data_IF_806424068107
#
_entry.id   IF_806424068107
#
_cell.length_a   1.000
_cell.length_b   1.000
_cell.length_c   1.000
_cell.angle_alpha   90.00
_cell.angle_beta   90.00
_cell.angle_gamma   90.00
#
_symmetry.space_group_name_H-M   'P 1'
#
loop_
_entity.id
_entity.type
_entity.pdbx_description
1 polymer ?
#
# COMPACT_ATOMS: atom_id res chain seq x y z
N UNK A 1 7.86 -13.33 -4.87
CA UNK A 1 7.80 -12.46 -4.01
C UNK A 1 7.76 -11.11 -5.14
N UNK A 2 8.51 -10.98 -6.68
CA UNK A 2 8.84 -9.86 -7.72
C UNK A 2 7.76 -9.48 -8.31
N UNK A 3 6.62 -10.78 -8.19
CA UNK A 3 5.43 -10.19 -9.07
C UNK A 3 4.24 -10.01 -8.38
N UNK A 4 3.96 -10.35 -7.09
CA UNK A 4 3.29 -10.17 -6.21
C UNK A 4 3.48 -8.37 -6.00
N UNK A 5 4.91 -8.29 -5.39
CA UNK A 5 4.67 -7.03 -5.33
C UNK A 5 4.93 -6.01 -6.37
N UNK A 6 5.35 -6.27 -7.60
CA UNK A 6 4.55 -4.96 -8.50
C UNK A 6 2.89 -4.97 -8.51
N UNK A 7 2.39 -6.02 -8.34
CA UNK A 7 1.21 -6.24 -8.41
C UNK A 7 0.67 -5.09 -7.17
N UNK A 8 1.30 -5.21 -5.76
CA UNK A 8 0.80 -4.23 -5.08
C UNK A 8 1.56 -2.85 -5.52
N UNK A 9 2.43 -2.82 -6.10
CA UNK A 9 2.93 -1.44 -6.69
C UNK A 9 2.00 -0.65 -7.47
N UNK A 10 1.62 -1.46 -8.54
CA UNK A 10 -0.22 -0.99 -9.35
C UNK A 10 -1.10 -0.86 -8.38
N UNK A 11 -1.31 -1.61 -7.33
CA UNK A 11 -2.46 -1.44 -6.88
C UNK A 11 -2.05 -0.03 -6.13
N UNK A 12 -1.47 0.18 -5.17
CA UNK A 12 -1.23 1.66 -4.39
C UNK A 12 -1.15 2.44 -5.34
N UNK A 13 -0.47 2.59 -6.77
CA UNK A 13 -0.98 3.68 -7.55
C UNK A 13 -2.54 4.67 -7.51
N UNK A 14 -2.97 3.30 -8.60
CA UNK A 14 -4.80 3.43 -8.89
C UNK A 14 -5.28 3.62 -7.84
N UNK A 15 -4.99 2.93 -6.42
CA UNK A 15 -5.95 3.15 -5.15
C UNK A 15 -5.52 5.09 -4.77
N UNK A 16 -4.03 5.18 -5.23
CA UNK A 16 -3.75 6.52 -4.85
C UNK A 16 -4.72 7.13 -5.39
N UNK A 17 -4.65 7.24 -7.06
CA UNK A 17 -5.99 7.99 -8.15
C UNK A 17 -7.12 7.87 -7.53
N UNK A 18 -7.54 6.56 -7.30
CA UNK A 18 -8.89 6.59 -6.40
C UNK A 18 -9.48 8.12 -5.65
N UNK A 19 -8.07 7.56 -4.23
CA UNK A 19 -8.47 8.28 -3.40
C UNK A 19 -8.03 10.16 -3.35
N UNK A 20 -7.67 10.36 -4.53
CA UNK A 20 -7.09 11.90 -4.83
C UNK A 20 -8.70 12.38 -5.35
N UNK A 21 -9.64 11.64 -5.84
CA UNK A 21 -11.04 12.18 -6.20
C UNK A 21 -11.80 12.84 -4.70
N UNK A 22 -11.07 12.68 -3.33
CA UNK A 22 -11.81 12.91 -2.42
C UNK A 22 -12.02 14.79 -2.64
N UNK A 23 -10.56 15.13 -3.13
CA UNK A 23 -10.75 16.56 -3.39
C UNK A 23 -11.64 17.23 -4.65
N UNK A 24 -12.65 16.30 -5.11
CA UNK A 24 -13.90 16.61 -6.39
C UNK A 24 -14.86 16.88 -4.91
N UNK A 25 -14.86 16.72 -3.71
CA UNK A 25 -16.00 16.56 -2.80
C UNK A 25 -16.72 15.75 -2.85
N UNK A 26 -17.67 15.38 -1.24
CA UNK A 26 -18.46 13.86 -1.40
C UNK A 26 -18.96 13.78 -2.49
N UNK A 27 -20.00 14.33 -3.35
CA UNK A 27 -20.64 14.15 -4.61
C UNK A 27 -19.53 12.97 -5.88
N UNK A 28 -18.40 13.51 -5.73
CA UNK A 28 -17.33 13.02 -7.15
C UNK A 28 -16.43 11.32 -5.82
N UNK A 29 -16.60 11.73 -4.76
CA UNK A 29 -15.86 11.05 -4.18
C UNK A 29 -16.42 9.41 -4.03
N UNK A 30 -17.69 9.46 -3.51
CA UNK A 30 -18.71 8.86 -3.32
C UNK A 30 -19.52 8.42 -4.34
N UNK A 31 -19.43 9.22 -5.72
CA UNK A 31 -19.91 8.41 -7.16
C UNK A 31 -19.27 7.57 -7.56
N UNK A 32 -17.66 7.61 -7.38
CA UNK A 32 -16.52 6.53 -7.77
C UNK A 32 -16.55 5.15 -6.66
N UNK A 33 -17.11 5.52 -5.62
CA UNK A 33 -16.88 4.38 -5.02
C UNK A 33 -18.36 3.44 -5.22
N UNK A 34 -19.29 4.28 -5.49
CA UNK A 34 -20.72 3.66 -6.35
C UNK A 34 -19.70 2.81 -7.51
N UNK A 35 -19.75 3.80 -8.20
CA UNK A 35 -19.09 3.04 -9.67
C UNK A 35 -18.05 1.97 -8.84
N UNK A 36 -17.18 1.96 -8.74
CA UNK A 36 -16.53 0.57 -8.51
C UNK A 36 -17.01 -0.49 -7.86
N UNK A 37 -18.65 -0.53 -7.62
CA UNK A 37 -19.62 -1.87 -7.29
C UNK A 37 -20.26 -1.68 -8.51
N UNK A 38 -20.63 -1.05 -9.43
CA UNK A 38 -21.59 -1.34 -10.86
C UNK A 38 -20.22 -1.74 -12.12
N UNK A 39 -18.85 -1.67 -11.77
CA UNK A 39 -18.25 -2.22 -12.92
C UNK A 39 -18.74 -3.34 -13.65
N UNK A 40 -18.33 -3.22 -15.31
CA UNK A 40 -19.26 -4.37 -15.86
C UNK A 40 -20.68 -4.81 -16.07
N UNK A 41 -21.24 -4.21 -15.11
CA UNK A 41 -22.62 -4.53 -14.59
C UNK A 41 -23.68 -4.38 -15.88
N UNK A 42 -24.58 -5.09 -16.71
CA UNK A 42 -24.94 -6.58 -16.23
C UNK A 42 -24.05 -7.46 -16.44
N UNK A 43 -23.09 -7.55 -17.25
CA UNK A 43 -21.72 -8.55 -17.86
C UNK A 43 -21.84 -9.52 -16.20
N UNK A 44 -21.14 -8.69 -15.53
CA UNK A 44 -20.58 -9.26 -14.10
C UNK A 44 -21.69 -9.00 -13.21
N UNK A 45 -22.03 -9.40 -11.98
CA UNK A 45 -23.18 -9.42 -11.27
C UNK A 45 -22.16 -7.89 -9.99
N UNK A 46 -23.96 -7.12 -9.64
CA UNK A 46 -23.11 -6.14 -8.75
C UNK A 46 -21.95 -6.57 -7.76
N UNK A 47 -21.05 -5.80 -7.51
CA UNK A 47 -19.71 -5.64 -7.06
C UNK A 47 -18.56 -7.26 -7.26
N UNK A 48 -19.52 -7.77 -7.97
CA UNK A 48 -18.65 -8.37 -8.55
C UNK A 48 -17.38 -8.77 -9.04
N UNK A 49 -16.62 -7.59 -9.84
CA UNK A 49 -15.33 -7.20 -10.40
C UNK A 49 -14.58 -6.10 -8.57
N UNK A 50 -15.44 -5.77 -8.13
CA UNK A 50 -14.98 -5.68 -6.53
C UNK A 50 -14.57 -6.52 -5.76
N UNK A 51 -15.38 -7.69 -5.90
CA UNK A 51 -14.47 -8.77 -5.05
C UNK A 51 -13.78 -9.53 -5.92
N UNK A 52 -13.64 -9.65 -7.13
CA UNK A 52 -12.60 -10.61 -7.76
C UNK A 52 -11.43 -9.84 -7.89
N UNK A 53 -11.14 -8.32 -7.28
CA UNK A 53 -10.03 -7.83 -6.87
C UNK A 53 -9.44 -7.84 -5.52
N UNK A 54 -10.98 -7.70 -4.49
CA UNK A 54 -10.08 -8.19 -3.25
C UNK A 54 -9.66 -9.75 -2.96
N UNK A 55 -10.37 -10.37 -4.16
CA UNK A 55 -9.80 -11.87 -4.09
C UNK A 55 -8.05 -11.80 -4.31
N UNK A 56 -7.79 -11.43 -5.72
CA UNK A 56 -6.16 -11.51 -6.14
C UNK A 56 -5.77 -10.08 -5.39
N UNK A 57 -6.00 -9.55 -4.58
CA UNK A 57 -5.09 -8.75 -3.38
C UNK A 57 -4.65 -9.92 -2.33
N UNK A 58 -5.90 -9.81 -1.81
CA UNK A 58 -5.75 -11.23 -0.56
C UNK A 58 -4.92 -11.90 -0.84
N UNK A 59 -4.78 -13.21 -2.28
CA UNK A 59 -4.27 -14.07 -2.35
C UNK A 59 -2.47 -13.57 -2.86
N UNK A 60 -2.66 -12.42 -3.42
CA UNK A 60 -1.36 -11.78 -4.10
C UNK A 60 -0.44 -11.59 -2.48
N UNK A 61 -1.53 -10.93 -1.36
CA UNK A 61 -0.43 -10.70 -0.26
C UNK A 61 0.21 -12.01 0.92
N UNK A 62 -1.15 -12.76 1.00
CA UNK A 62 -0.91 -14.02 1.41
C UNK A 62 0.88 -14.50 0.61
N UNK A 63 0.61 -14.56 -0.59
CA UNK A 63 1.89 -14.75 -1.25
C UNK A 63 3.24 -14.19 -1.25
N UNK A 64 2.72 -13.22 -1.33
CA UNK A 64 4.04 -11.65 -0.61
C UNK A 64 4.60 -12.19 0.33
N UNK A 65 3.87 -12.00 1.21
CA UNK A 65 4.45 -12.40 2.83
C UNK A 65 4.82 -14.27 3.18
N UNK A 66 4.01 -15.19 2.21
CA UNK A 66 4.67 -16.37 2.10
C UNK A 66 6.31 -16.67 1.38
N UNK A 67 6.11 -15.63 0.46
CA UNK A 67 7.80 -15.54 -0.31
C UNK A 67 8.67 -14.84 1.01
N UNK A 68 7.92 -13.96 1.25
CA UNK A 68 9.15 -13.16 2.16
C UNK A 68 9.66 -14.19 3.37
N UNK A 69 8.55 -14.89 4.12
CA UNK A 69 8.83 -15.83 5.37
C UNK A 69 9.76 -17.13 4.77
N UNK A 70 9.65 -17.54 3.60
CA UNK A 70 10.35 -18.43 3.38
C UNK A 70 12.15 -17.60 2.38
N UNK A 71 12.06 -16.66 1.99
CA UNK A 71 13.15 -16.49 1.76
C UNK A 71 14.06 -15.85 3.35
N UNK A 72 13.64 -15.66 4.27
CA UNK A 72 14.29 -15.29 5.35
C UNK A 72 14.27 -16.57 6.06
N UNK A 73 13.71 -17.52 6.31
CA UNK A 73 13.88 -18.86 6.45
C UNK A 73 15.14 -19.45 6.18
N UNK A 74 15.23 -19.40 4.49
CA UNK A 74 15.81 -20.09 3.51
C UNK A 74 17.75 -19.49 3.62
N UNK A 75 17.62 -17.58 3.95
CA UNK A 75 18.91 -16.79 4.54
C UNK A 75 19.14 -16.90 5.82
N UNK A 76 18.63 -17.66 6.67
CA UNK A 76 19.09 -18.10 8.16
C UNK A 76 19.89 -19.66 7.73
N UNK A 77 19.35 -20.36 7.47
CA UNK A 77 19.72 -21.84 6.95
C UNK A 77 20.23 -22.06 6.36
N UNK A 78 21.06 -21.13 5.26
CA UNK A 78 22.16 -20.55 4.87
C UNK A 78 23.40 -20.56 5.13
N UNK A 79 23.35 -19.53 6.29
CA UNK A 79 24.34 -18.44 6.83
C UNK A 79 25.38 -19.68 7.66
N UNK A 80 25.37 -20.96 7.96
CA UNK A 80 26.42 -21.39 8.27
C UNK A 80 26.62 -21.19 9.94
N UNK A 81 27.97 -22.05 10.49
CA UNK A 81 28.49 -21.66 11.22
C UNK A 81 29.50 -19.96 11.73
N UNK A 82 29.98 -20.18 10.25
CA UNK A 82 30.57 -18.67 10.02
C UNK A 82 29.73 -17.54 9.83
N UNK A 83 29.04 -16.97 10.73
CA UNK A 83 28.24 -15.63 9.98
C UNK A 83 29.36 -14.83 9.94
N UNK A 84 29.76 -14.57 8.58
CA UNK A 84 30.13 -13.68 8.28
C UNK A 84 29.45 -12.50 9.23
N UNK A 85 29.93 -11.68 10.40
CA UNK A 85 29.77 -10.72 10.59
C UNK A 85 30.37 -9.16 10.05
N UNK A 86 29.70 -9.19 8.50
CA UNK A 86 30.03 -8.11 8.06
C UNK A 86 28.95 -6.89 8.81
N UNK A 87 29.84 -5.61 8.90
CA UNK A 87 28.70 -5.13 9.46
C UNK A 87 27.32 -4.22 8.84
N UNK A 88 27.19 -3.05 9.36
CA UNK A 88 26.24 -2.12 8.38
C UNK A 88 26.24 -1.86 7.01
N UNK A 89 26.24 -2.94 5.90
CA UNK A 89 26.79 -2.81 4.87
C UNK A 89 25.52 -2.31 4.29
N UNK A 90 25.45 -1.28 2.92
CA UNK A 90 24.09 -1.25 2.46
C UNK A 90 23.30 -2.11 2.14
N UNK A 91 23.88 -3.41 1.67
CA UNK A 91 22.58 -4.25 1.08
C UNK A 91 22.05 -5.09 2.23
N UNK A 92 22.91 -5.10 3.93
CA UNK A 92 22.35 -5.37 5.08
C UNK A 92 21.29 -4.73 5.64
N UNK A 93 21.54 -3.09 5.17
CA UNK A 93 20.07 -2.51 6.22
C UNK A 93 19.09 -2.34 5.12
N UNK A 94 19.41 -2.34 3.70
CA UNK A 94 18.24 -2.30 2.76
C UNK A 94 17.26 -4.02 3.18
N UNK A 95 18.26 -5.00 3.62
CA UNK A 95 17.60 -6.41 3.88
C UNK A 95 16.34 -6.26 5.35
N UNK A 96 17.10 -5.47 5.97
CA UNK A 96 16.65 -5.30 7.66
C UNK A 96 15.36 -4.05 7.49
N UNK A 97 15.94 -3.40 6.22
CA UNK A 97 14.41 -2.29 6.52
C UNK A 97 13.35 -2.56 5.30
N UNK A 98 13.59 -4.13 5.07
CA UNK A 98 12.36 -4.76 3.88
C UNK A 98 11.62 -5.39 4.53
N UNK A 99 11.74 -5.47 6.29
CA UNK A 99 11.17 -6.88 6.64
C UNK A 99 10.68 -6.01 7.81
N UNK A 100 11.38 -4.98 8.42
CA UNK A 100 10.42 -3.74 9.06
C UNK A 100 9.21 -2.84 8.44
N UNK A 101 9.44 -2.39 7.75
CA UNK A 101 8.51 -2.21 6.30
C UNK A 101 7.51 -3.15 5.93
N UNK A 102 7.95 -3.92 5.74
CA UNK A 102 6.46 -4.78 5.87
C UNK A 102 5.79 -5.52 6.43
N UNK A 103 6.41 -5.87 7.86
CA UNK A 103 5.52 -6.11 9.20
C UNK A 103 4.71 -4.57 9.44
N UNK A 104 4.96 -3.67 9.31
CA UNK A 104 4.82 -2.29 9.99
C UNK A 104 3.30 -2.30 8.66
N UNK A 105 3.60 -2.05 7.36
CA UNK A 105 2.60 -2.39 6.07
C UNK A 105 1.14 -3.22 6.12
N UNK A 106 1.86 -4.82 6.88
CA UNK A 106 1.16 -5.70 7.46
C UNK A 106 0.24 -5.05 8.28
N UNK A 107 0.42 -4.66 9.33
CA UNK A 107 -0.09 -3.97 10.37
C UNK A 107 -1.35 -2.86 9.80
N UNK A 108 -0.84 -2.31 8.76
CA UNK A 108 -1.51 -1.17 8.31
C UNK A 108 -2.35 -1.31 7.85
N UNK A 109 -2.62 -2.46 6.55
CA UNK A 109 -3.21 -2.92 5.72
C UNK A 109 -4.51 -3.23 6.60
N UNK A 110 -4.35 -4.21 7.75
CA UNK A 110 -5.71 -4.77 8.49
C UNK A 110 -6.17 -3.26 9.41
N UNK A 111 -5.32 -1.81 10.13
CA UNK A 111 -5.98 -1.27 10.69
C UNK A 111 -6.55 -0.52 9.67
N UNK A 112 -6.31 -0.02 8.27
CA UNK A 112 -6.68 0.80 7.45
C UNK A 112 -8.28 0.23 6.89
N UNK A 113 -8.16 -1.50 6.60
CA UNK A 113 -9.44 -1.83 6.52
C UNK A 113 -10.71 -2.05 7.37
N UNK A 114 -10.06 -2.19 8.78
CA UNK A 114 -10.77 -1.92 10.12
C UNK A 114 -11.06 -0.09 10.18
N UNK A 115 -10.41 0.48 9.81
CA UNK A 115 -10.88 1.69 10.18
C UNK A 115 -11.89 2.60 8.62
N UNK A 116 -11.34 2.09 7.51
CA UNK A 116 -12.01 2.68 6.50
C UNK A 116 -13.08 1.67 5.30
N UNK A 117 -12.72 0.09 5.48
CA UNK A 117 -13.88 -0.60 4.75
C UNK A 117 -15.42 -1.35 6.02
N UNK A 118 -14.40 -1.20 7.01
CA UNK A 118 -15.58 -2.30 7.87
C UNK A 118 -16.35 -1.16 9.05
N UNK A 119 -15.44 -0.10 9.42
CA UNK A 119 -16.06 0.58 10.52
C UNK A 119 -16.38 -0.25 11.55
N UNK A 120 -15.06 -1.06 12.48
CA UNK A 120 -15.13 -1.58 13.01
C UNK A 120 -14.16 -0.96 14.37
N UNK A 121 -14.65 -0.94 15.60
CA UNK A 121 -13.80 -0.15 16.79
C UNK A 121 -12.99 -0.86 17.32
N UNK A 122 -12.11 -0.24 18.23
CA UNK A 122 -11.49 1.06 18.44
C UNK A 122 -10.87 1.49 17.09
N UNK A 123 -10.73 1.09 15.95
CA UNK A 123 -9.80 1.76 14.63
C UNK A 123 -10.55 2.57 13.81
N UNK A 124 -12.05 2.39 13.74
CA UNK A 124 -12.74 3.50 12.99
C UNK A 124 -13.10 4.05 13.99
N UNK A 125 -13.35 5.49 13.46
CA UNK A 125 -13.96 6.67 13.84
C UNK A 125 -15.57 6.02 14.51
N UNK A 126 -15.48 6.74 15.49
CA UNK A 126 -16.87 6.78 16.47
C UNK A 126 -18.23 7.36 15.38
N UNK A 127 -17.65 8.29 14.63
CA UNK A 127 -18.84 8.62 13.25
C UNK A 127 -18.84 8.30 12.37
N UNK A 128 -18.26 6.80 11.95
CA UNK A 128 -18.42 6.03 10.84
C UNK A 128 -19.77 5.37 10.71
N UNK A 129 -19.95 5.42 9.59
CA UNK A 129 -21.29 5.26 9.11
C UNK A 129 -21.54 4.64 7.59
N UNK A 130 -22.13 3.10 7.22
CA UNK A 130 -22.04 2.56 6.11
C UNK A 130 -22.31 3.06 4.60
N UNK A 131 -21.76 3.32 3.96
CA UNK A 131 -22.28 3.87 2.55
C UNK A 131 -21.72 4.83 2.43
N UNK A 132 -20.92 5.89 3.05
CA UNK A 132 -20.38 7.41 2.91
C UNK A 132 -19.34 7.39 2.98
N UNK A 133 -18.65 6.64 1.64
CA UNK A 133 -17.19 6.60 1.73
C UNK A 133 -16.32 8.23 2.09
N UNK A 134 -16.53 9.14 2.29
CA UNK A 134 -16.56 10.63 2.01
C UNK A 134 -16.18 10.97 3.63
N UNK A 135 -17.04 10.79 4.03
CA UNK A 135 -17.67 11.15 5.69
C UNK A 135 -17.05 10.16 6.18
N UNK A 136 -16.96 9.00 5.89
CA UNK A 136 -15.70 8.09 6.84
C UNK A 136 -14.70 8.72 6.80
N UNK A 137 -14.00 9.00 5.84
CA UNK A 137 -12.77 9.37 5.50
C UNK A 137 -12.19 10.74 6.17
N UNK A 138 -12.94 11.46 6.16
CA UNK A 138 -12.61 12.70 6.80
C UNK A 138 -13.29 12.42 8.24
N UNK A 139 -14.00 11.93 8.73
CA UNK A 139 -14.09 11.48 10.27
C UNK A 139 -12.47 10.37 10.89
N UNK A 140 -12.46 9.86 10.41
CA UNK A 140 -11.28 9.14 10.54
C UNK A 140 -10.10 9.89 10.49
N UNK A 141 -9.63 10.79 9.47
CA UNK A 141 -8.73 11.72 9.80
C UNK A 141 -8.76 13.07 10.33
N UNK A 142 -9.53 13.34 10.73
CA UNK A 142 -10.12 14.48 11.71
C UNK A 142 -9.17 13.92 12.91
N UNK A 143 -8.94 12.76 13.28
CA UNK A 143 -8.48 12.49 14.38
C UNK A 143 -7.02 12.33 14.30
N UNK A 144 -6.28 13.08 14.72
CA UNK A 144 -4.90 13.57 14.57
C UNK A 144 -3.97 12.48 14.70
N UNK A 145 -3.85 11.50 15.43
CA UNK A 145 -2.69 10.75 15.59
C UNK A 145 -3.45 9.38 14.55
N UNK A 146 -4.47 9.04 13.92
CA UNK A 146 -4.85 8.24 12.74
C UNK A 146 -4.13 8.75 11.45
N UNK A 147 -4.63 10.36 11.42
CA UNK A 147 -3.21 11.42 10.09
C UNK A 147 -1.97 11.41 10.60
N UNK A 148 -1.54 11.58 11.27
CA UNK A 148 0.31 11.26 11.78
C UNK A 148 0.59 9.33 11.32
N UNK A 149 -0.43 8.15 11.64
CA UNK A 149 -0.18 6.96 11.64
C UNK A 149 -0.36 6.85 9.65
N UNK A 150 -0.99 7.05 9.21
CA UNK A 150 -1.39 7.13 7.76
C UNK A 150 0.00 8.03 7.14
N UNK A 151 0.32 9.22 7.39
CA UNK A 151 1.37 9.50 7.35
C UNK A 151 2.59 9.16 7.25
N UNK A 152 3.06 8.49 7.89
CA UNK A 152 4.17 7.68 8.55
C UNK A 152 4.02 7.38 8.23
N UNK A 153 3.35 6.33 7.73
CA UNK A 153 3.29 4.59 6.57
C UNK A 153 3.37 4.93 5.52
N UNK A 154 2.76 6.13 4.63
CA UNK A 154 3.31 6.65 3.62
C UNK A 154 4.26 6.73 3.30
N UNK A 155 4.78 7.34 4.26
CA UNK A 155 7.02 7.57 4.27
C UNK A 155 7.27 5.69 4.05
N UNK A 156 6.86 4.80 5.10
CA UNK A 156 7.40 3.49 4.98
C UNK A 156 7.06 2.71 3.80
N UNK A 157 5.84 3.10 3.02
CA UNK A 157 4.93 2.35 1.93
C UNK A 157 5.89 2.74 0.58
N UNK A 158 6.23 4.16 1.00
CA UNK A 158 7.32 4.94 -0.71
C UNK A 158 8.55 3.75 -0.35
N UNK A 159 9.47 3.66 0.89
CA UNK A 159 10.07 3.18 1.17
C UNK A 159 10.66 1.65 0.71
N UNK A 160 9.50 1.09 0.77
CA UNK A 160 9.36 -0.46 0.63
C UNK A 160 8.98 -0.67 -0.69
N UNK A 161 8.58 0.34 -1.57
CA UNK A 161 7.89 0.55 -2.82
C UNK A 161 9.22 0.68 -3.94
N UNK A 162 10.17 1.83 -3.78
CA UNK A 162 11.14 2.40 -4.40
C UNK A 162 12.40 1.11 -4.12
N UNK A 163 12.57 0.15 -2.54
CA UNK A 163 13.16 -0.86 -2.94
C UNK A 163 13.07 -1.90 -3.41
N UNK A 164 11.61 -2.42 -2.98
CA UNK A 164 11.22 -3.64 -4.14
C UNK A 164 11.01 -3.66 -5.45
N UNK A 165 10.49 -2.46 -6.01
CA UNK A 165 10.63 -2.31 -7.59
C UNK A 165 12.19 -2.36 -7.78
N UNK A 166 13.56 -1.80 -7.15
CA UNK A 166 14.51 -1.84 -7.57
C UNK A 166 14.45 -3.13 -7.90
N UNK A 167 14.97 -4.34 -6.41
CA UNK A 167 14.90 -5.61 -6.34
C UNK A 167 14.33 -6.72 -7.46
N UNK A 168 12.96 -5.72 -7.87
CA UNK A 168 11.76 -6.87 -8.67
C UNK A 168 12.78 -6.90 -10.07
N UNK A 169 13.22 -5.69 -10.39
CA UNK A 169 14.23 -5.78 -11.80
C UNK A 169 15.28 -6.78 -11.92
N UNK A 170 16.12 -7.76 -10.71
CA UNK A 170 17.02 -8.43 -10.50
C UNK A 170 16.04 -9.47 -10.61
N UNK A 171 15.29 -10.15 -9.79
CA UNK A 171 14.58 -11.18 -9.72
C UNK A 171 13.78 -11.84 -11.06
N UNK A 172 13.30 -10.45 -12.04
CA UNK A 172 12.43 -11.19 -13.22
C UNK A 172 13.73 -10.66 -14.67
N UNK A 173 15.45 -10.92 -13.97
CA UNK A 173 16.18 -11.38 -15.23
C UNK A 173 16.38 -10.14 -15.72
N UNK A 174 15.86 -8.70 -15.58
CA UNK A 174 16.45 -7.53 -16.54
C UNK A 174 18.17 -7.64 -16.02
N UNK A 175 19.10 -7.18 -17.14
CA UNK A 175 20.12 -7.00 -17.06
C UNK A 175 21.11 -5.59 -17.09
N UNK A 176 20.35 -5.52 -18.51
CA UNK A 176 20.55 -4.07 -18.83
C UNK A 176 20.75 -3.21 -18.18
N UNK A 177 22.06 -2.48 -17.76
CA UNK A 177 22.00 -1.23 -16.39
C UNK A 177 21.55 -0.15 -17.03
N UNK A 178 20.89 0.46 -18.16
CA UNK A 178 19.94 1.06 -18.84
C UNK A 178 18.39 0.77 -18.38
N UNK A 179 18.34 -0.24 -18.54
CA UNK A 179 16.73 -0.82 -18.52
C UNK A 179 16.42 -1.12 -17.17
N UNK A 180 17.45 -1.21 -15.87
CA UNK A 180 17.55 -1.02 -14.62
C UNK A 180 17.40 0.26 -13.91
N UNK A 181 17.97 1.54 -14.68
CA UNK A 181 18.27 2.57 -14.01
C UNK A 181 16.72 3.18 -14.20
N UNK A 182 16.55 2.83 -15.62
CA UNK A 182 14.78 3.49 -15.87
C UNK A 182 13.64 3.29 -15.05
N UNK A 183 13.46 1.61 -14.82
CA UNK A 183 12.94 1.16 -13.55
C UNK A 183 12.74 1.12 -12.52
N UNK A 184 14.42 1.07 -12.09
CA UNK A 184 14.45 2.17 -10.96
C UNK A 184 13.65 3.57 -10.29
N UNK A 185 14.50 4.39 -11.31
CA UNK A 185 13.80 5.84 -11.34
C UNK A 185 12.13 5.88 -11.53
N UNK A 186 11.35 4.94 -12.78
CA UNK A 186 10.10 5.34 -12.60
C UNK A 186 9.19 4.77 -11.85
N UNK A 187 9.93 3.33 -10.83
CA UNK A 187 9.43 2.96 -9.37
C UNK A 187 9.48 3.80 -8.54
N UNK A 188 10.69 4.59 -8.63
CA UNK A 188 11.08 5.67 -7.60
C UNK A 188 9.77 7.00 -7.15
N UNK A 189 9.79 7.15 -8.34
CA UNK A 189 8.60 8.66 -8.82
C UNK A 189 6.82 8.10 -8.39
N UNK A 190 6.86 7.12 -8.81
CA UNK A 190 5.49 6.03 -8.71
C UNK A 190 5.38 6.04 -6.93
N UNK A 191 6.46 5.48 -6.00
CA UNK A 191 6.76 5.73 -4.53
C UNK A 191 6.62 7.17 -3.85
N UNK A 192 6.93 7.80 -4.61
CA UNK A 192 6.67 9.60 -4.23
C UNK A 192 5.62 10.07 -4.09
N UNK A 193 5.00 9.99 -5.62
CA UNK A 193 3.98 10.23 -6.13
C UNK A 193 2.82 9.62 -4.94
N UNK A 194 2.76 8.60 -4.85
CA UNK A 194 2.19 7.42 -3.31
C UNK A 194 1.82 8.06 -2.35
N UNK A 195 3.18 8.68 -1.92
CA UNK A 195 3.26 9.47 -0.72
C UNK A 195 2.75 10.50 -0.79
N UNK A 196 3.31 11.70 -1.78
CA UNK A 196 2.60 12.92 -1.67
C UNK A 196 1.06 13.24 -1.81
N UNK A 197 0.31 12.00 -3.20
CA UNK A 197 -0.91 11.89 -3.14
C UNK A 197 -1.56 11.88 -1.77
N UNK A 198 -1.73 10.88 -1.14
CA UNK A 198 -2.24 10.05 -0.10
C UNK A 198 -1.95 10.50 1.56
N UNK A 199 -0.68 11.37 1.67
CA UNK A 199 -0.45 12.55 2.47
C UNK A 199 -0.84 13.63 2.51
N UNK A 200 -1.29 14.09 1.32
CA UNK A 200 -2.20 15.49 1.57
C UNK A 200 -3.39 15.33 1.89
N UNK A 201 -3.95 13.72 1.94
CA UNK A 201 -5.29 13.59 1.98
C UNK A 201 -5.31 14.06 3.63
N UNK A 202 -4.87 13.77 4.52
CA UNK A 202 -5.52 13.91 6.16
C UNK A 202 -4.26 15.47 6.36
N UNK A 203 -3.64 15.79 5.29
CA UNK A 203 -2.81 17.28 6.02
C UNK A 203 -4.27 18.04 5.55
N UNK A 204 -4.92 18.01 4.43
CA UNK A 204 -5.81 18.65 3.74
C UNK A 204 -6.89 18.86 5.30
N UNK A 205 -7.93 17.44 5.42
CA UNK A 205 -8.57 16.69 6.70
C UNK A 205 -8.23 18.54 7.87
N UNK A 206 -7.00 18.07 7.75
CA UNK A 206 -6.62 18.49 9.20
C UNK A 206 -6.17 19.92 9.10
N UNK A 207 -6.02 20.95 8.09
CA UNK A 207 -5.88 21.51 7.88
C UNK A 207 -7.60 22.48 7.83
N UNK A 208 -8.73 21.87 7.92
CA UNK A 208 -10.22 22.28 7.46
C UNK A 208 -10.35 22.43 6.17
N UNK A 209 -9.75 22.20 4.83
CA UNK A 209 -10.22 22.22 3.63
C UNK A 209 -10.53 21.03 3.04
N UNK A 210 -11.06 19.69 4.04
CA UNK A 210 -11.98 18.93 3.66
C UNK A 210 -12.70 18.80 4.87
N UNK A 211 -14.23 18.90 4.36
CA UNK A 211 -14.81 18.85 5.72
C UNK A 211 -16.21 18.05 5.30
#
# INVERSE_FOLDING_TARGET
>A
MAVTGLLFTAFVVVHMVGNLKVFGGATGFDAYAAWLRTLLYPLVPHEGVLWALRVVLVLGLVGHVWCAVVLVRRSHASAGPHRRRTGLTAGSFGARSMLLTGVVLLLFVVFHVLDMTTGTAPAASEAFEPGTAYANLVASFSRPWVAAFYGITMVLLALHVAHGVRTAAGDLGVTGARSRAVITTVGGIAAVAVLLGNAAIPIAVQAGWLT
#
